data_IF_614418032546
#
_entry.id   IF_614418032546
#
_cell.length_a   1.000
_cell.length_b   1.000
_cell.length_c   1.000
_cell.angle_alpha   90.00
_cell.angle_beta   90.00
_cell.angle_gamma   90.00
#
_symmetry.space_group_name_H-M   'P 1'
#
loop_
_entity.id
_entity.type
_entity.pdbx_description
1 polymer ?
#
# COMPACT_ATOMS: atom_id res chain seq x y z
N UNK A 1 11.24 -4.82 3.59
CA UNK A 1 11.81 -3.68 3.11
C UNK A 1 12.67 -3.08 2.79
N UNK A 2 13.50 -3.51 4.27
CA UNK A 2 15.10 -3.03 4.49
C UNK A 2 16.13 -3.98 3.60
N UNK A 3 15.79 -5.30 3.33
CA UNK A 3 16.25 -5.45 2.10
C UNK A 3 16.05 -5.79 0.65
N UNK A 4 15.01 -4.77 0.24
CA UNK A 4 14.42 -4.34 -1.07
C UNK A 4 15.54 -3.27 -1.06
N UNK A 5 15.04 -2.51 -0.48
CA UNK A 5 16.23 -1.14 -0.48
C UNK A 5 17.30 -0.94 -0.64
N UNK A 6 17.98 -2.03 0.13
CA UNK A 6 19.40 -2.57 0.14
C UNK A 6 19.83 -2.85 -1.33
N UNK A 7 18.38 -3.27 -2.16
CA UNK A 7 18.69 -4.12 -3.18
C UNK A 7 18.56 -2.70 -4.23
N UNK A 8 17.65 -1.70 -4.44
CA UNK A 8 17.06 -1.05 -5.42
C UNK A 8 18.71 0.19 -4.60
N UNK A 9 19.14 0.18 -3.93
CA UNK A 9 20.39 1.35 -3.42
C UNK A 9 21.41 1.37 -4.34
N UNK A 10 21.65 -0.06 -4.75
CA UNK A 10 22.67 -0.40 -5.64
C UNK A 10 22.27 -0.08 -7.35
N UNK A 11 20.94 -0.84 -7.51
CA UNK A 11 20.58 -0.15 -8.92
C UNK A 11 20.25 1.46 -9.28
N UNK A 12 20.12 2.08 -8.11
CA UNK A 12 19.90 3.49 -8.44
C UNK A 12 18.78 3.52 -8.92
N UNK A 13 17.74 3.40 -8.48
CA UNK A 13 15.83 3.26 -9.03
C UNK A 13 15.33 2.23 -8.20
N UNK A 14 14.04 2.52 -8.19
CA UNK A 14 12.87 1.09 -7.55
C UNK A 14 11.88 2.75 -6.93
N UNK A 15 10.66 1.54 -6.86
CA UNK A 15 9.73 1.81 -5.85
C UNK A 15 9.11 0.58 -4.88
N UNK A 16 8.62 1.33 -3.95
CA UNK A 16 8.66 -0.28 -2.48
C UNK A 16 6.88 0.81 -2.09
N UNK A 17 6.03 -0.08 -2.59
CA UNK A 17 4.97 0.38 -2.34
C UNK A 17 3.71 -0.83 -1.45
N UNK A 18 3.20 0.16 -0.80
CA UNK A 18 2.59 -0.32 0.74
C UNK A 18 0.97 -0.39 0.72
N UNK A 19 0.48 -1.41 1.18
CA UNK A 19 -0.97 -1.21 1.32
C UNK A 19 -1.55 -0.92 2.33
N UNK A 20 -2.23 0.26 2.55
CA UNK A 20 -2.87 0.91 3.71
C UNK A 20 -4.28 0.46 4.31
N UNK A 21 -4.59 0.82 5.22
CA UNK A 21 -5.98 0.47 5.18
C UNK A 21 -6.73 2.24 5.75
N UNK A 22 -8.17 2.16 5.61
CA UNK A 22 -8.74 3.22 6.62
C UNK A 22 -8.16 3.65 8.08
N UNK A 23 -7.99 2.44 8.42
CA UNK A 23 -7.44 1.99 9.80
C UNK A 23 -5.75 3.19 10.15
N UNK A 24 -5.20 3.80 9.02
CA UNK A 24 -4.10 3.85 8.91
C UNK A 24 -4.11 5.85 9.29
N UNK A 25 -5.76 5.96 9.69
CA UNK A 25 -6.00 7.84 9.37
C UNK A 25 -7.10 7.95 10.52
N UNK A 26 -7.67 6.35 11.08
CA UNK A 26 -8.94 6.55 11.58
C UNK A 26 -9.02 5.25 12.26
N UNK A 27 -9.09 5.43 13.45
CA UNK A 27 -9.47 4.16 14.72
C UNK A 27 -10.54 3.53 14.14
N UNK A 28 -11.01 1.97 14.55
CA UNK A 28 -12.35 2.17 14.56
C UNK A 28 -12.73 1.16 15.99
N UNK A 29 -13.77 1.23 16.54
CA UNK A 29 -14.18 0.03 17.51
C UNK A 29 -13.90 -1.25 17.50
N UNK A 30 -13.40 -2.04 18.31
CA UNK A 30 -12.55 -3.69 18.70
C UNK A 30 -11.91 -3.84 17.47
N UNK A 31 -11.27 -2.83 16.80
CA UNK A 31 -10.10 -3.17 16.11
C UNK A 31 -8.63 -2.13 16.41
N UNK A 32 -8.64 -1.96 17.61
CA UNK A 32 -7.12 -1.29 18.34
C UNK A 32 -5.77 -1.55 17.66
N UNK A 33 -5.25 -2.79 18.11
CA UNK A 33 -4.29 -3.59 17.46
C UNK A 33 -4.15 -3.26 15.83
N UNK A 34 -5.49 -3.81 15.28
CA UNK A 34 -4.96 -3.46 13.75
C UNK A 34 -5.01 -2.04 13.43
N UNK A 35 -5.28 -0.84 14.23
CA UNK A 35 -5.36 0.71 13.86
C UNK A 35 -3.58 0.81 14.19
N UNK A 36 -3.79 0.35 15.64
CA UNK A 36 -1.86 0.58 15.88
C UNK A 36 -0.35 0.32 14.92
N UNK A 37 -1.18 -1.20 13.87
CA UNK A 37 -0.19 -1.27 13.43
C UNK A 37 0.03 -0.78 11.88
N UNK A 38 -1.39 -0.55 11.67
CA UNK A 38 -1.37 0.73 10.32
C UNK A 38 -1.03 2.19 10.75
N UNK A 39 -1.24 2.61 11.46
CA UNK A 39 -0.55 3.87 11.80
C UNK A 39 0.99 3.93 12.03
N UNK A 40 1.72 2.25 12.47
CA UNK A 40 2.63 2.15 12.50
C UNK A 40 3.27 2.25 11.23
N UNK A 41 2.96 1.16 10.87
CA UNK A 41 2.39 1.50 9.05
C UNK A 41 2.87 2.78 8.57
N UNK A 42 2.16 3.68 8.28
CA UNK A 42 2.19 4.87 7.96
C UNK A 42 3.37 5.66 8.25
N UNK A 43 3.84 5.33 9.59
CA UNK A 43 4.82 6.41 9.87
C UNK A 43 6.29 5.63 9.37
N UNK A 44 6.22 4.72 9.60
CA UNK A 44 7.57 4.01 8.34
C UNK A 44 7.43 4.01 7.02
N UNK A 45 6.66 4.31 6.06
CA UNK A 45 6.23 4.77 4.58
C UNK A 45 6.68 6.21 4.77
N UNK A 46 6.45 6.96 5.59
CA UNK A 46 6.59 7.97 5.69
C UNK A 46 8.19 8.91 6.01
N UNK A 47 8.48 7.39 6.66
CA UNK A 47 10.27 7.83 6.88
C UNK A 47 10.77 7.36 5.92
N UNK A 48 10.97 6.18 5.76
CA UNK A 48 11.21 5.58 4.40
C UNK A 48 11.80 6.61 3.39
N UNK A 49 10.39 7.57 2.96
CA UNK A 49 10.07 8.49 1.96
C UNK A 49 10.87 8.87 2.02
N UNK A 50 11.34 9.69 3.20
CA UNK A 50 12.53 10.98 3.54
C UNK A 50 14.07 10.73 3.46
N UNK A 51 14.10 8.76 3.76
CA UNK A 51 15.05 8.25 3.44
C UNK A 51 15.93 7.74 1.91
N UNK A 52 15.14 7.40 1.45
CA UNK A 52 15.01 7.03 0.64
C UNK A 52 14.95 7.85 -1.08
N UNK A 53 14.28 8.56 -0.65
CA UNK A 53 13.88 9.83 -2.30
C UNK A 53 15.17 10.11 -3.06
N UNK A 54 16.37 10.99 -2.11
CA UNK A 54 17.44 11.37 -2.44
C UNK A 54 18.14 10.06 -2.99
N UNK A 55 18.07 8.79 -3.40
CA UNK A 55 18.82 7.66 -3.65
C UNK A 55 17.71 7.01 -4.36
N UNK A 56 16.86 7.95 -5.25
CA UNK A 56 15.60 7.61 -6.17
C UNK A 56 15.13 6.45 -5.83
N UNK A 57 14.67 6.36 -4.69
CA UNK A 57 13.87 5.25 -4.17
C UNK A 57 12.36 5.76 -4.05
N UNK A 58 11.17 5.60 -4.82
CA UNK A 58 10.38 6.09 -3.88
C UNK A 58 9.57 5.08 -3.60
N UNK A 59 8.54 6.09 -2.49
CA UNK A 59 8.10 4.77 -1.57
C UNK A 59 6.48 5.73 -1.83
N UNK A 60 5.44 4.63 -2.36
CA UNK A 60 4.35 4.67 -1.83
C UNK A 60 3.64 4.02 -1.31
N UNK A 61 2.49 4.92 -0.62
CA UNK A 61 1.44 4.17 0.40
C UNK A 61 -0.03 4.53 0.15
N UNK A 62 -0.97 3.02 -0.38
CA UNK A 62 -2.25 3.32 -0.74
C UNK A 62 -3.37 3.54 0.24
N UNK A 63 -3.79 4.38 0.69
CA UNK A 63 -5.56 4.25 1.39
C UNK A 63 -5.95 2.94 0.35
N UNK A 64 -5.99 1.68 0.56
CA UNK A 64 -6.93 1.30 0.12
C UNK A 64 -8.54 0.88 0.97
N UNK A 65 -9.85 1.41 0.63
CA UNK A 65 -10.82 1.86 1.51
C UNK A 65 -12.10 0.35 1.46
N UNK A 66 -11.88 -0.63 1.59
CA UNK A 66 -13.15 -1.03 1.12
C UNK A 66 -12.23 -3.05 1.54
N UNK A 67 -13.55 -3.67 1.23
CA UNK A 67 -12.98 -5.36 1.39
C UNK A 67 -12.68 -5.80 0.10
N UNK A 68 -11.92 -6.24 -0.41
CA UNK A 68 -11.25 -6.74 -1.81
C UNK A 68 -11.95 -8.34 -1.32
N UNK A 69 -12.31 -8.35 -2.72
CA UNK A 69 -12.99 -9.39 -3.49
C UNK A 69 -11.44 -10.57 -3.19
N UNK A 70 -12.06 -11.80 -3.16
CA UNK A 70 -10.97 -13.08 -2.91
C UNK A 70 -11.92 -14.05 -2.75
N UNK A 71 -12.07 -15.06 -3.65
CA UNK A 71 -12.70 -16.08 -4.19
C UNK A 71 -12.35 -17.38 -3.05
N UNK A 72 -11.26 -17.64 -2.33
CA UNK A 72 -11.33 -17.94 -1.07
C UNK A 72 -11.23 -17.62 0.15
N UNK A 73 -11.88 -17.13 0.34
CA UNK A 73 -12.94 -16.19 1.24
C UNK A 73 -14.24 -16.33 1.01
N UNK A 74 -15.07 -17.09 1.51
CA UNK A 74 -16.45 -17.11 1.50
C UNK A 74 -17.34 -15.25 1.64
N UNK A 75 -16.76 -15.02 2.62
CA UNK A 75 -17.03 -13.55 3.02
C UNK A 75 -16.63 -12.08 2.46
N UNK A 76 -15.64 -12.73 1.13
CA UNK A 76 -15.29 -11.91 0.31
C UNK A 76 -15.62 -12.42 -1.28
N UNK A 77 -16.46 -12.96 -1.58
CA UNK A 77 -16.55 -13.39 -3.00
C UNK A 77 -17.65 -12.40 -3.37
N UNK A 78 -17.69 -12.40 -4.77
CA UNK A 78 -18.65 -11.51 -5.58
C UNK A 78 -20.16 -11.91 -5.11
N UNK A 79 -20.61 -10.95 -4.55
CA UNK A 79 -22.14 -10.90 -4.28
C UNK A 79 -22.78 -10.26 -5.37
N UNK A 80 -22.52 -9.82 -6.39
CA UNK A 80 -22.92 -8.90 -7.45
C UNK A 80 -23.23 -7.94 -6.65
N UNK A 81 -23.26 -7.58 -5.95
CA UNK A 81 -23.67 -5.68 -5.61
C UNK A 81 -22.44 -4.54 -4.94
N UNK A 82 -21.68 -4.76 -5.89
CA UNK A 82 -20.07 -4.15 -6.56
C UNK A 82 -19.98 -3.49 -4.60
N UNK A 83 -20.13 -4.57 -4.04
CA UNK A 83 -19.58 -4.15 -2.31
C UNK A 83 -18.24 -4.46 -2.13
N UNK A 84 -17.36 -4.88 -2.72
CA UNK A 84 -16.10 -5.12 -2.78
C UNK A 84 -15.13 -4.56 -3.94
N UNK A 85 -14.08 -4.53 -3.67
CA UNK A 85 -12.83 -4.02 -4.41
C UNK A 85 -12.02 -5.02 -5.47
N UNK A 86 -12.29 -4.59 -6.58
CA UNK A 86 -11.75 -5.53 -7.61
C UNK A 86 -9.86 -5.84 -7.28
N UNK A 87 -9.33 -7.17 -7.06
CA UNK A 87 -7.77 -6.96 -6.73
C UNK A 87 -6.92 -6.32 -8.40
N UNK A 88 -7.55 -6.96 -9.20
CA UNK A 88 -7.11 -6.33 -10.51
C UNK A 88 -6.57 -4.87 -10.62
N UNK A 89 -7.97 -4.45 -10.55
CA UNK A 89 -7.70 -3.07 -10.56
C UNK A 89 -7.04 -1.70 -9.48
N UNK A 90 -6.75 -2.74 -8.25
CA UNK A 90 -6.05 -2.54 -7.79
C UNK A 90 -4.75 -2.47 -7.99
N UNK A 91 -4.20 -3.87 -8.83
CA UNK A 91 -3.13 -4.08 -9.29
C UNK A 91 -2.72 -3.02 -10.16
N UNK A 92 -3.80 -2.62 -11.24
CA UNK A 92 -3.37 -1.53 -12.51
C UNK A 92 -2.94 -0.22 -11.97
N UNK A 93 -3.69 0.07 -10.86
CA UNK A 93 -3.27 1.02 -10.15
C UNK A 93 -1.65 1.28 -9.22
N UNK A 94 -1.38 0.09 -8.68
CA UNK A 94 0.14 0.03 -8.27
C UNK A 94 1.01 -0.36 -9.44
N UNK A 95 0.57 -0.74 -10.46
CA UNK A 95 1.58 -0.84 -11.63
C UNK A 95 1.77 0.80 -12.88
N UNK A 96 0.59 1.59 -12.59
CA UNK A 96 0.75 2.89 -12.89
C UNK A 96 1.41 3.75 -12.33
N UNK A 97 1.61 3.15 -10.68
CA UNK A 97 2.27 4.44 -10.14
C UNK A 97 3.49 3.74 -9.80
N UNK A 98 3.91 2.94 -10.20
CA UNK A 98 5.42 2.24 -10.44
C UNK A 98 5.78 3.06 -11.63
N UNK A 99 5.13 2.72 -12.83
CA UNK A 99 5.76 3.57 -14.04
C UNK A 99 5.50 5.03 -14.07
N UNK A 100 5.53 5.33 -12.86
CA UNK A 100 4.57 6.93 -13.18
C UNK A 100 6.17 8.21 -13.81
N UNK A 101 5.76 8.55 -14.52
CA UNK A 101 7.15 9.77 -15.03
C UNK A 101 7.65 10.49 -13.81
N UNK A 102 8.74 10.94 -13.82
CA UNK A 102 9.46 11.38 -12.59
C UNK A 102 9.07 13.26 -12.57
N UNK A 103 7.91 13.29 -13.69
CA UNK A 103 7.96 14.68 -13.33
C UNK A 103 6.49 14.60 -12.96
N UNK A 104 5.51 13.42 -13.09
CA UNK A 104 3.94 13.61 -12.95
C UNK A 104 3.78 13.26 -11.09
#
# INVERSE_FOLDING_TARGET
TQQAAKRMRKQGDGSILFNGASAWVKGFANSSVFAMGKFGLRGLAQALARELHPQNIYIWHFLINGGIRAEHRIERQDDGNDSRLDPDAIAECYLRFHRQHRSA
#
